data_IF_620178310534
#
_entry.id   IF_620178310534
#
_cell.length_a   1.000
_cell.length_b   1.000
_cell.length_c   1.000
_cell.angle_alpha   90.00
_cell.angle_beta   90.00
_cell.angle_gamma   90.00
#
_symmetry.space_group_name_H-M   'P 1'
#
loop_
_entity.id
_entity.type
_entity.pdbx_description
1 polymer ?
#
# COMPACT_ATOMS: atom_id res chain seq x y z
N UNK A 1 -66.29 -13.27 9.70
CA UNK A 1 -66.98 -12.54 11.21
C UNK A 1 -66.28 -13.57 12.09
N UNK A 2 -65.19 -13.09 13.16
CA UNK A 2 -65.04 -13.65 14.70
C UNK A 2 -63.60 -14.40 14.48
N UNK A 3 -62.67 -14.16 15.09
CA UNK A 3 -61.10 -14.87 15.49
C UNK A 3 -60.14 -14.17 15.98
N UNK A 4 -60.34 -13.27 17.36
CA UNK A 4 -59.75 -14.09 18.59
C UNK A 4 -58.12 -13.56 18.50
N UNK A 5 -57.97 -12.38 19.50
CA UNK A 5 -57.21 -11.86 20.12
C UNK A 5 -55.55 -12.39 20.01
N UNK A 6 -54.49 -11.94 20.65
CA UNK A 6 -53.92 -11.36 21.81
C UNK A 6 -52.90 -10.28 21.73
N UNK A 7 -52.81 -9.74 22.97
CA UNK A 7 -52.13 -8.67 23.11
C UNK A 7 -50.73 -9.54 23.87
N UNK A 8 -49.44 -9.26 23.74
CA UNK A 8 -48.67 -9.78 24.77
C UNK A 8 -47.49 -8.59 24.56
N UNK A 9 -47.01 -8.61 25.81
CA UNK A 9 -46.51 -7.07 26.52
C UNK A 9 -45.01 -6.79 25.74
N UNK A 10 -44.52 -5.57 25.54
CA UNK A 10 -43.32 -5.29 25.95
C UNK A 10 -42.28 -5.26 27.32
N UNK A 11 -41.13 -6.06 27.30
CA UNK A 11 -40.73 -6.17 28.49
C UNK A 11 -39.25 -5.60 28.15
N UNK A 12 -39.28 -4.11 28.40
CA UNK A 12 -38.10 -3.15 28.52
C UNK A 12 -36.80 -4.04 29.47
N UNK A 13 -36.05 -4.25 29.31
CA UNK A 13 -34.73 -4.99 29.93
C UNK A 13 -33.74 -4.00 30.21
N UNK A 14 -33.33 -2.93 30.77
CA UNK A 14 -32.21 -2.50 30.39
C UNK A 14 -31.53 -2.58 32.25
N UNK A 15 -29.76 -2.66 31.83
CA UNK A 15 -28.95 -2.05 32.74
C UNK A 15 -28.43 -3.55 33.26
N UNK A 16 -27.17 -4.25 32.99
CA UNK A 16 -25.89 -3.24 32.94
C UNK A 16 -25.11 -4.45 33.04
N UNK A 17 -23.43 -3.27 32.30
CA UNK A 17 -21.85 -4.05 32.71
C UNK A 17 -21.10 -4.13 31.46
N UNK A 18 -20.26 -2.99 31.15
CA UNK A 18 -19.31 -2.97 30.12
C UNK A 18 -18.24 -3.21 30.90
N UNK A 19 -16.58 -4.32 30.49
CA UNK A 19 -15.71 -3.97 29.64
C UNK A 19 -15.65 -4.61 28.49
N UNK A 20 -14.46 -4.15 27.78
CA UNK A 20 -14.46 -4.42 26.13
C UNK A 20 -13.82 -5.92 25.74
N UNK A 21 -14.78 -6.52 25.33
CA UNK A 21 -13.91 -7.58 24.51
C UNK A 21 -12.78 -7.21 23.44
N UNK A 22 -11.59 -7.30 23.96
CA UNK A 22 -10.75 -7.12 23.48
C UNK A 22 -10.89 -7.70 21.71
N UNK A 23 -11.14 -6.58 20.87
CA UNK A 23 -10.95 -7.39 19.32
C UNK A 23 -9.85 -7.73 19.15
N UNK A 24 -10.06 -9.13 19.06
CA UNK A 24 -8.78 -10.00 18.02
C UNK A 24 -8.46 -9.72 17.34
N UNK A 25 -7.65 -8.76 17.06
CA UNK A 25 -6.91 -8.17 15.88
C UNK A 25 -5.94 -9.03 15.45
N UNK A 26 -6.86 -10.00 14.73
CA UNK A 26 -6.17 -11.33 14.02
C UNK A 26 -4.99 -10.52 12.99
N UNK A 27 -3.80 -9.82 13.85
CA UNK A 27 -2.97 -9.59 12.69
C UNK A 27 -2.79 -10.71 11.84
N UNK A 28 -3.21 -10.63 10.83
CA UNK A 28 -2.77 -11.46 9.88
C UNK A 28 -1.20 -11.71 9.82
N UNK A 29 -0.53 -12.56 10.42
CA UNK A 29 0.47 -12.84 10.05
C UNK A 29 0.29 -13.95 9.22
N UNK A 30 0.29 -13.42 8.02
CA UNK A 30 0.22 -14.19 6.88
C UNK A 30 1.56 -14.71 6.63
N UNK A 31 1.15 -16.29 7.10
CA UNK A 31 2.58 -17.61 7.48
C UNK A 31 3.33 -17.01 5.99
N UNK A 32 5.15 -16.71 6.95
CA UNK A 32 6.06 -15.81 6.55
C UNK A 32 6.42 -17.33 5.33
N UNK A 33 5.76 -17.39 3.91
CA UNK A 33 6.03 -18.71 2.73
C UNK A 33 7.05 -18.55 2.91
N UNK A 34 8.27 -19.77 3.01
CA UNK A 34 9.70 -19.86 2.84
C UNK A 34 9.82 -19.02 1.14
N UNK A 35 11.14 -18.58 1.28
CA UNK A 35 11.25 -17.73 -0.07
C UNK A 35 12.12 -16.98 0.13
N UNK A 36 13.00 -16.54 -0.87
CA UNK A 36 13.48 -14.84 -1.12
C UNK A 36 12.73 -13.73 -0.80
N UNK A 37 13.06 -13.14 -0.02
CA UNK A 37 12.14 -11.38 0.17
C UNK A 37 13.23 -10.17 -0.10
N UNK A 38 12.86 -9.71 -1.12
CA UNK A 38 13.53 -8.37 -1.72
C UNK A 38 13.53 -7.23 -0.69
N UNK A 39 14.23 -6.62 0.04
CA UNK A 39 14.15 -5.01 0.13
C UNK A 39 15.23 -4.10 -0.32
N UNK A 40 14.64 -3.15 -1.61
CA UNK A 40 16.07 -2.43 -2.20
C UNK A 40 15.80 -0.93 -1.66
N UNK A 41 15.99 0.02 -1.24
CA UNK A 41 16.29 1.22 -0.59
C UNK A 41 17.09 2.16 -1.48
N UNK A 42 16.22 3.50 -2.16
CA UNK A 42 17.16 3.99 -3.40
C UNK A 42 16.84 5.32 -2.54
N UNK A 43 17.89 6.34 -3.34
CA UNK A 43 17.29 8.06 -2.94
C UNK A 43 15.77 8.55 -3.73
N UNK A 44 16.38 8.18 -5.05
CA UNK A 44 15.21 8.36 -6.19
C UNK A 44 14.26 8.06 -6.99
N UNK A 45 13.18 8.22 -6.97
CA UNK A 45 12.18 7.32 -7.98
C UNK A 45 12.83 6.93 -9.68
N UNK A 46 13.89 5.74 -9.67
CA UNK A 46 14.20 5.29 -11.16
C UNK A 46 15.75 5.10 -10.63
N UNK A 47 16.63 5.18 -9.35
CA UNK A 47 17.61 4.71 -9.08
C UNK A 47 17.79 3.17 -9.06
N UNK A 48 16.34 2.58 -8.62
CA UNK A 48 16.35 1.18 -8.64
C UNK A 48 16.42 0.31 -10.18
N UNK A 49 15.71 1.15 -10.82
CA UNK A 49 15.40 0.57 -12.73
C UNK A 49 16.83 1.24 -13.04
N UNK A 50 17.78 1.88 -12.74
CA UNK A 50 19.04 2.12 -13.43
C UNK A 50 20.33 1.15 -12.91
N UNK A 51 20.15 1.08 -11.32
CA UNK A 51 21.21 0.44 -10.58
C UNK A 51 21.25 -0.80 -10.04
N UNK A 52 19.92 -1.18 -9.65
CA UNK A 52 19.78 -2.59 -8.97
C UNK A 52 19.63 -3.66 -9.99
N UNK A 53 19.68 -3.68 -10.95
CA UNK A 53 19.73 -4.69 -12.13
C UNK A 53 20.98 -5.54 -12.27
N UNK A 54 20.97 -6.68 -12.34
CA UNK A 54 20.05 -7.16 -12.40
C UNK A 54 19.09 -7.70 -11.58
N UNK A 55 19.28 -7.96 -10.55
CA UNK A 55 18.88 -8.88 -9.38
C UNK A 55 17.40 -8.34 -8.80
N UNK A 56 16.94 -6.61 -8.92
CA UNK A 56 15.48 -6.68 -9.17
C UNK A 56 14.73 -6.97 -10.19
N UNK A 57 15.21 -7.00 -11.72
CA UNK A 57 14.51 -7.83 -12.71
C UNK A 57 14.34 -9.09 -12.67
N UNK A 58 15.10 -9.74 -11.89
CA UNK A 58 15.15 -11.15 -11.61
C UNK A 58 14.14 -11.50 -10.69
N UNK A 59 14.12 -10.99 -9.13
CA UNK A 59 12.80 -11.07 -8.31
C UNK A 59 12.12 -10.79 -8.64
N UNK A 60 11.42 -9.85 -9.32
CA UNK A 60 10.20 -9.59 -9.87
C UNK A 60 9.36 -10.43 -11.21
N UNK A 61 10.27 -11.06 -11.89
CA UNK A 61 10.05 -11.75 -12.98
C UNK A 61 9.43 -13.26 -12.13
N UNK A 62 10.87 -13.28 -11.39
CA UNK A 62 10.59 -14.98 -10.93
C UNK A 62 8.96 -14.61 -9.76
N UNK A 63 8.96 -13.80 -9.19
CA UNK A 63 7.81 -14.00 -8.46
C UNK A 63 7.89 -13.42 -7.06
N UNK A 64 9.25 -13.45 -6.82
CA UNK A 64 9.76 -13.29 -5.22
C UNK A 64 9.02 -11.66 -4.89
N UNK A 65 8.57 -12.10 -3.79
CA UNK A 65 8.42 -10.68 -2.81
C UNK A 65 9.09 -9.80 -2.72
N UNK A 66 8.87 -8.27 -3.37
CA UNK A 66 9.89 -7.41 -3.71
C UNK A 66 9.09 -5.86 -2.97
N UNK A 67 9.86 -5.63 -1.84
CA UNK A 67 10.13 -3.84 -1.91
C UNK A 67 10.66 -2.68 -2.30
N UNK A 68 10.83 -1.81 -3.00
CA UNK A 68 11.02 -0.59 -3.03
C UNK A 68 10.76 0.43 -1.99
N UNK A 69 11.77 0.97 -1.87
CA UNK A 69 11.50 2.53 -1.05
C UNK A 69 12.26 3.32 -1.67
N UNK A 70 11.48 4.55 -1.60
CA UNK A 70 12.81 5.06 -2.44
C UNK A 70 12.67 6.44 -1.23
N UNK A 71 13.55 7.29 -0.89
CA UNK A 71 13.93 7.92 0.38
C UNK A 71 13.49 9.97 -0.09
N UNK A 72 12.97 10.09 -1.09
CA UNK A 72 12.77 11.24 -1.81
C UNK A 72 12.15 11.05 -2.66
N UNK A 73 11.23 11.75 -2.97
CA UNK A 73 10.20 12.19 -4.39
C UNK A 73 10.96 13.01 -5.52
N UNK A 74 11.94 13.33 -5.32
CA UNK A 74 12.74 13.41 -6.68
C UNK A 74 12.33 14.14 -7.55
N UNK A 75 12.00 15.20 -6.76
CA UNK A 75 11.37 16.63 -7.33
C UNK A 75 12.77 18.00 -7.74
N UNK A 76 13.74 17.58 -6.94
CA UNK A 76 14.91 18.55 -7.39
C UNK A 76 14.48 19.63 -6.88
N UNK A 77 14.83 20.51 -8.47
CA UNK A 77 14.48 22.08 -8.33
C UNK A 77 13.07 21.98 -9.80
N UNK A 78 12.41 21.17 -9.68
CA UNK A 78 11.03 21.53 -10.30
C UNK A 78 9.99 22.26 -9.65
N UNK A 79 9.74 22.99 -10.46
CA UNK A 79 9.21 24.37 -9.79
C UNK A 79 10.37 26.09 -9.76
N UNK A 80 11.09 25.60 -9.47
CA UNK A 80 11.96 26.63 -8.94
C UNK A 80 12.12 27.68 -10.04
N UNK A 81 12.96 26.93 -11.44
CA UNK A 81 13.04 27.60 -12.35
C UNK A 81 12.84 27.41 -13.59
N UNK A 82 11.39 26.41 -13.87
CA UNK A 82 10.54 25.90 -14.79
C UNK A 82 9.71 26.14 -14.55
N UNK A 83 8.40 25.56 -15.54
CA UNK A 83 7.36 26.00 -15.36
C UNK A 83 6.26 24.16 -14.80
N UNK A 84 7.22 23.68 -14.33
CA UNK A 84 6.43 22.62 -13.14
C UNK A 84 6.02 22.99 -12.38
N UNK A 85 4.84 22.14 -12.15
CA UNK A 85 4.39 22.27 -10.72
C UNK A 85 4.92 21.27 -9.78
N UNK A 86 6.27 21.06 -9.18
CA UNK A 86 6.74 20.29 -8.64
C UNK A 86 5.84 19.08 -7.77
N UNK A 87 4.32 19.12 -7.34
CA UNK A 87 3.43 17.88 -7.27
C UNK A 87 3.18 17.15 -8.06
N UNK A 88 3.11 18.10 -9.25
CA UNK A 88 2.66 17.32 -10.26
C UNK A 88 3.60 15.98 -11.17
N UNK A 89 5.06 16.70 -10.87
CA UNK A 89 5.80 16.31 -11.03
C UNK A 89 6.46 15.27 -10.36
N UNK A 90 6.42 14.96 -9.35
CA UNK A 90 6.49 13.88 -8.58
C UNK A 90 5.41 12.68 -8.61
N UNK A 91 3.92 13.45 -9.05
CA UNK A 91 2.99 12.66 -8.74
C UNK A 91 3.54 11.30 -9.76
N UNK A 92 3.61 12.47 -11.70
CA UNK A 92 3.60 12.13 -12.96
C UNK A 92 5.39 10.71 -12.77
N UNK A 93 6.26 10.77 -12.09
CA UNK A 93 7.44 9.97 -11.58
C UNK A 93 7.09 8.75 -11.19
N UNK A 94 5.63 8.46 -9.81
CA UNK A 94 5.63 7.99 -9.18
C UNK A 94 4.35 7.16 -10.35
N UNK A 95 3.57 7.38 -11.27
CA UNK A 95 3.15 6.62 -12.31
C UNK A 95 4.08 6.62 -13.26
N UNK A 96 5.05 6.77 -13.31
CA UNK A 96 5.87 6.34 -14.10
C UNK A 96 6.20 5.25 -13.70
N UNK A 97 6.99 4.94 -12.86
CA UNK A 97 7.27 3.66 -12.05
C UNK A 97 6.02 2.74 -11.66
N UNK A 98 4.94 3.13 -11.59
CA UNK A 98 3.78 2.25 -11.41
C UNK A 98 3.43 1.42 -12.56
N UNK A 99 3.87 2.04 -13.61
CA UNK A 99 3.93 1.60 -15.02
C UNK A 99 5.00 0.76 -15.37
N UNK A 100 5.86 1.24 -15.16
CA UNK A 100 7.35 0.07 -15.17
C UNK A 100 7.03 -1.04 -14.51
N UNK A 101 7.07 -0.97 -13.30
CA UNK A 101 6.74 -2.43 -12.83
C UNK A 101 5.78 -2.88 -12.87
N UNK A 102 4.46 -2.32 -13.14
CA UNK A 102 3.37 -3.36 -13.70
C UNK A 102 4.07 -4.00 -15.10
N UNK A 103 4.30 -3.48 -15.82
CA UNK A 103 4.87 -3.72 -17.25
C UNK A 103 5.98 -5.04 -16.75
N UNK A 104 6.35 -4.20 -16.26
CA UNK A 104 7.83 -5.85 -15.91
C UNK A 104 7.51 -7.10 -15.23
N UNK A 105 6.03 -7.04 -14.47
CA UNK A 105 5.52 -8.36 -13.82
C UNK A 105 4.37 -8.55 -15.29
N UNK A 106 4.32 -8.22 -16.25
CA UNK A 106 3.55 -8.73 -17.21
C UNK A 106 2.20 -8.53 -16.98
N UNK A 107 1.33 -7.76 -16.04
CA UNK A 107 0.04 -7.19 -15.37
C UNK A 107 -0.64 -5.88 -15.68
N UNK A 108 -2.06 -5.40 -15.31
CA UNK A 108 -2.14 -4.23 -15.43
C UNK A 108 -1.79 -3.37 -14.42
N UNK A 109 -1.66 -2.10 -14.98
CA UNK A 109 -1.32 -1.01 -14.08
C UNK A 109 -2.12 -0.41 -13.15
N UNK A 110 -2.49 -1.24 -12.34
CA UNK A 110 -3.84 -1.18 -10.80
C UNK A 110 -3.33 -1.73 -9.77
N UNK A 111 -2.72 -0.11 -8.87
CA UNK A 111 -2.25 -0.39 -7.40
C UNK A 111 -3.54 -0.17 -6.21
N UNK A 112 -2.86 -0.73 -5.60
CA UNK A 112 -3.56 -0.34 -4.41
C UNK A 112 -2.80 0.40 -3.32
N UNK A 113 -3.31 1.54 -2.79
CA UNK A 113 -2.70 2.64 -2.25
C UNK A 113 -3.07 2.51 -1.12
N UNK A 114 -1.57 2.42 0.53
CA UNK A 114 -2.12 2.67 2.01
C UNK A 114 -0.94 3.89 2.38
N UNK A 115 -1.50 4.57 3.10
CA UNK A 115 -0.71 5.75 3.84
C UNK A 115 -0.50 4.69 5.47
N UNK A 116 0.90 4.95 5.68
CA UNK A 116 1.38 4.44 6.58
C UNK A 116 1.94 5.95 7.52
N UNK A 117 2.17 5.90 8.71
CA UNK A 117 2.66 6.62 9.72
C UNK A 117 3.55 5.79 10.76
N UNK A 118 4.74 6.36 10.83
CA UNK A 118 5.60 6.18 11.78
C UNK A 118 6.69 6.88 12.04
N UNK A 119 7.12 6.62 13.22
CA UNK A 119 7.77 7.67 14.06
C UNK A 119 7.91 9.20 13.17
N UNK A 120 6.62 9.81 12.99
CA UNK A 120 6.44 11.20 12.30
C UNK A 120 6.68 11.26 10.80
N UNK A 121 7.09 10.24 9.68
CA UNK A 121 7.29 10.18 8.97
C UNK A 121 6.10 9.78 8.01
N UNK A 122 5.52 10.05 6.98
CA UNK A 122 4.40 9.97 6.03
C UNK A 122 4.78 9.37 4.52
N UNK A 123 4.26 7.88 4.45
CA UNK A 123 4.98 7.12 3.60
C UNK A 123 3.05 6.32 2.80
N UNK A 124 3.33 6.27 1.70
CA UNK A 124 2.58 5.89 0.19
C UNK A 124 2.88 4.72 0.00
N UNK A 125 2.30 3.37 0.56
CA UNK A 125 2.73 2.18 0.05
C UNK A 125 1.92 2.06 -0.73
N UNK A 126 2.01 1.40 -2.11
CA UNK A 126 1.41 1.05 -3.55
C UNK A 126 1.84 -0.49 -3.71
N UNK A 127 0.79 -1.05 -3.42
CA UNK A 127 0.60 -2.27 -4.14
C UNK A 127 0.26 -3.36 -5.21
N UNK A 128 0.99 -3.66 -6.06
CA UNK A 128 0.34 -4.00 -7.29
C UNK A 128 -0.95 -5.22 -7.13
N UNK A 129 -2.00 -5.08 -7.82
CA UNK A 129 -2.99 -5.43 -7.62
C UNK A 129 -3.24 -7.04 -7.70
N UNK A 130 -2.96 -7.56 -8.96
CA UNK A 130 -3.02 -8.58 -9.82
C UNK A 130 -1.66 -9.31 -9.41
N UNK A 131 -0.42 -8.62 -8.55
CA UNK A 131 0.96 -9.03 -7.92
C UNK A 131 0.97 -8.78 -6.88
N UNK A 132 0.93 -8.86 -5.96
CA UNK A 132 0.50 -8.41 -4.21
C UNK A 132 2.49 -8.25 -4.08
N UNK A 133 2.90 -9.29 -4.47
CA UNK A 133 4.35 -9.44 -4.06
C UNK A 133 5.12 -8.44 -4.01
N UNK A 134 4.67 -7.63 -5.25
CA UNK A 134 5.38 -6.26 -5.58
C UNK A 134 4.51 -5.11 -4.96
N UNK A 135 5.91 -4.62 -4.36
CA UNK A 135 5.15 -3.04 -3.65
C UNK A 135 6.05 -2.02 -3.53
N UNK A 136 5.31 -0.86 -3.90
CA UNK A 136 6.76 0.71 -3.67
C UNK A 136 6.26 1.19 -2.92
N UNK A 137 7.16 1.94 -1.95
CA UNK A 137 7.08 3.05 -0.95
C UNK A 137 7.45 4.57 -0.89
N UNK A 138 6.89 5.16 -1.27
CA UNK A 138 7.26 6.80 -1.35
C UNK A 138 7.47 7.36 -0.06
N UNK A 139 7.97 8.45 -0.11
CA UNK A 139 8.18 9.42 0.77
C UNK A 139 6.87 9.72 0.29
N UNK A 140 5.90 10.94 1.12
CA UNK A 140 4.88 11.69 0.97
C UNK A 140 5.02 12.81 2.12
N UNK A 141 5.93 13.36 1.93
CA UNK A 141 6.40 14.69 2.96
C UNK A 141 6.03 15.92 2.03
#
# INVERSE_FOLDING_TARGET
MKGICALVALALVVLVGCPPTPGRTTALTAALVPGERFVQVVAHPDDDLLFMAPDLYGAVLAGEPTVTVYLTAGEGLAGVDDAHDPHRYVFDRQEGLRAAYAYLAGVPNLWRGATLVEGGVRLRMETLVERPTVRLVFEIG
#
